data_IF_887231812118
#
_entry.id   IF_887231812118
#
_cell.length_a   1.000
_cell.length_b   1.000
_cell.length_c   1.000
_cell.angle_alpha   90.00
_cell.angle_beta   90.00
_cell.angle_gamma   90.00
#
_symmetry.space_group_name_H-M   'P 1'
#
loop_
_entity.id
_entity.type
_entity.pdbx_description
1 polymer ?
#
# COMPACT_ATOMS: atom_id res chain seq x y z
N UNK A 1 -4.35 1.89 14.09
CA UNK A 1 -3.79 0.61 13.95
C UNK A 1 -2.05 0.58 13.97
N UNK A 2 -1.19 0.19 14.63
CA UNK A 2 0.33 -0.13 14.69
C UNK A 2 0.57 -1.22 14.07
N UNK A 3 1.47 -1.78 12.79
CA UNK A 3 1.60 -2.81 12.15
C UNK A 3 3.21 -2.77 11.48
N UNK A 4 3.46 -4.14 11.44
CA UNK A 4 5.26 -4.46 10.87
C UNK A 4 5.43 -4.65 9.74
N UNK A 5 4.35 -5.07 9.06
CA UNK A 5 4.50 -5.24 7.59
C UNK A 5 3.18 -4.95 6.86
N UNK A 6 2.85 -6.11 5.56
CA UNK A 6 1.75 -6.06 4.65
C UNK A 6 1.17 -6.99 5.39
N UNK A 7 1.72 -8.47 6.14
CA UNK A 7 1.17 -9.45 6.27
C UNK A 7 0.75 -9.71 7.79
N UNK A 8 1.24 -8.79 8.53
CA UNK A 8 0.81 -8.32 9.60
C UNK A 8 -0.64 -6.96 9.56
N UNK A 9 -0.25 -6.48 8.49
CA UNK A 9 -1.55 -5.28 8.67
C UNK A 9 -2.76 -6.38 7.82
N UNK A 10 -2.78 -7.23 6.77
CA UNK A 10 -3.60 -8.51 6.21
C UNK A 10 -4.06 -8.95 7.55
N UNK A 11 -3.30 -9.67 8.67
CA UNK A 11 -3.75 -10.26 9.96
C UNK A 11 -5.00 -9.90 10.28
N UNK A 12 -4.48 -8.22 10.81
CA UNK A 12 -5.42 -7.35 11.45
C UNK A 12 -6.51 -7.15 10.73
N UNK A 13 -6.30 -6.69 9.65
CA UNK A 13 -7.85 -6.40 8.76
C UNK A 13 -9.09 -7.87 8.95
N UNK A 14 -7.81 -9.18 9.20
CA UNK A 14 -8.58 -10.59 8.90
C UNK A 14 -9.54 -10.61 10.41
N UNK A 15 -8.58 -10.21 11.32
CA UNK A 15 -9.02 -10.15 12.73
C UNK A 15 -10.57 -9.07 12.65
N UNK A 16 -10.49 -8.15 12.19
CA UNK A 16 -12.05 -6.98 12.41
C UNK A 16 -12.61 -7.44 11.11
N UNK A 17 -12.48 -8.33 10.11
CA UNK A 17 -13.82 -8.56 9.16
C UNK A 17 -12.94 -7.96 8.02
N UNK A 18 -12.11 -7.26 8.01
CA UNK A 18 -11.97 -5.73 6.88
C UNK A 18 -11.13 -6.71 5.42
N UNK A 19 -10.76 -8.15 5.65
CA UNK A 19 -10.25 -9.14 4.59
C UNK A 19 -10.59 -10.22 4.58
N UNK A 20 -11.35 -10.58 3.45
CA UNK A 20 -11.39 -12.10 3.32
C UNK A 20 -10.74 -12.83 2.35
N UNK A 21 -10.21 -14.22 2.38
CA UNK A 21 -9.99 -14.65 1.60
C UNK A 21 -10.77 -15.31 0.69
N UNK A 22 -10.19 -15.76 -0.41
CA UNK A 22 -10.75 -16.09 -1.56
C UNK A 22 -9.76 -17.74 -2.18
N UNK A 23 -10.26 -19.06 -1.58
CA UNK A 23 -9.73 -19.95 -2.10
C UNK A 23 -9.98 -20.95 -2.68
N UNK A 24 -10.58 -20.73 -3.77
CA UNK A 24 -11.49 -20.97 -5.16
C UNK A 24 -10.32 -20.39 -6.46
N UNK A 25 -9.98 -21.32 -7.29
CA UNK A 25 -9.02 -20.65 -8.28
C UNK A 25 -10.02 -19.20 -9.03
N UNK A 26 -9.37 -18.10 -9.22
CA UNK A 26 -10.16 -16.96 -10.34
C UNK A 26 -8.66 -16.34 -11.38
N UNK A 27 -9.80 -16.12 -12.31
CA UNK A 27 -8.91 -15.92 -13.52
C UNK A 27 -8.23 -14.25 -13.58
N UNK A 28 -6.88 -14.35 -13.63
CA UNK A 28 -6.58 -12.94 -13.64
C UNK A 28 -7.10 -11.93 -14.76
N UNK A 29 -7.49 -12.71 -15.65
CA UNK A 29 -7.71 -11.61 -17.07
C UNK A 29 -9.73 -12.02 -16.54
N UNK A 30 -9.92 -10.23 -16.18
CA UNK A 30 -11.35 -9.72 -16.44
C UNK A 30 -12.03 -10.39 -14.89
N UNK A 31 -11.97 -11.27 -14.54
CA UNK A 31 -12.90 -11.91 -13.32
C UNK A 31 -12.62 -11.53 -12.41
N UNK A 32 -11.19 -11.51 -11.93
CA UNK A 32 -10.92 -10.91 -10.76
C UNK A 32 -11.12 -9.38 -10.59
N UNK A 33 -10.96 -8.38 -11.50
CA UNK A 33 -11.41 -7.14 -11.74
C UNK A 33 -12.96 -7.13 -11.46
N UNK A 34 -14.00 -7.94 -12.32
CA UNK A 34 -15.14 -8.07 -11.95
C UNK A 34 -15.59 -8.10 -10.48
N UNK A 35 -15.13 -9.14 -9.43
CA UNK A 35 -15.18 -9.37 -8.34
C UNK A 35 -14.79 -7.99 -7.60
N UNK A 36 -13.72 -7.38 -7.79
CA UNK A 36 -13.12 -6.49 -6.99
C UNK A 36 -14.53 -5.32 -6.97
N UNK A 37 -14.16 -4.95 -8.46
CA UNK A 37 -15.53 -3.74 -8.90
C UNK A 37 -16.89 -4.32 -7.89
N UNK A 38 -17.20 -5.12 -7.80
CA UNK A 38 -18.44 -5.46 -7.17
C UNK A 38 -18.43 -5.23 -5.59
N UNK A 39 -17.12 -5.68 -5.18
CA UNK A 39 -17.11 -5.58 -3.68
C UNK A 39 -16.77 -4.06 -3.69
N UNK A 40 -16.21 -3.35 -4.26
CA UNK A 40 -15.85 -2.15 -4.36
C UNK A 40 -17.26 -1.15 -3.56
N UNK A 41 -18.22 -1.71 -4.76
CA UNK A 41 -19.19 -0.47 -4.86
C UNK A 41 -19.88 -1.36 -3.44
N UNK A 42 -19.68 -2.41 -3.13
CA UNK A 42 -20.64 -3.04 -1.72
C UNK A 42 -19.76 -2.26 -0.58
N UNK A 43 -19.03 -1.59 -0.54
CA UNK A 43 -18.16 -1.25 0.27
C UNK A 43 -17.57 -2.30 1.21
N UNK A 44 -17.55 -3.37 0.73
CA UNK A 44 -17.13 -4.97 0.93
C UNK A 44 -15.51 -4.84 1.60
N UNK A 45 -15.18 -5.60 1.90
CA UNK A 45 -13.83 -5.87 2.73
C UNK A 45 -12.55 -6.04 1.32
N UNK A 46 -11.13 -5.85 2.29
CA UNK A 46 -10.20 -6.15 1.27
C UNK A 46 -9.95 -7.90 0.75
N UNK A 47 -9.66 -7.68 -0.38
CA UNK A 47 -9.74 -9.65 -0.70
C UNK A 47 -8.36 -9.71 -1.03
N UNK A 48 -7.99 -11.19 -0.44
CA UNK A 48 -7.49 -11.86 -0.57
C UNK A 48 -7.32 -13.27 -2.10
N UNK A 49 -6.78 -13.45 -2.89
CA UNK A 49 -6.98 -14.14 -3.83
C UNK A 49 -5.88 -15.35 -3.43
N UNK A 50 -5.83 -16.47 -3.08
CA UNK A 50 -5.15 -17.65 -2.69
C UNK A 50 -4.47 -18.30 -4.12
N UNK A 51 -5.58 -17.98 -5.31
CA UNK A 51 -5.65 -19.10 -5.97
C UNK A 51 -5.42 -18.17 -7.83
N UNK A 52 -4.98 -17.57 -8.06
CA UNK A 52 -4.54 -16.56 -9.07
C UNK A 52 -4.72 -18.09 -10.10
N UNK A 53 -5.46 -18.20 -11.31
CA UNK A 53 -5.65 -19.63 -12.09
C UNK A 53 -3.91 -18.76 -13.04
N UNK A 54 -3.24 -19.93 -12.72
CA UNK A 54 -1.72 -20.39 -13.32
C UNK A 54 -0.96 -20.19 -12.87
N UNK A 55 -0.99 -19.41 -11.56
CA UNK A 55 -0.25 -18.57 -11.00
C UNK A 55 0.09 -19.21 -9.42
N UNK A 56 0.74 -19.06 -8.75
CA UNK A 56 1.15 -19.48 -7.21
C UNK A 56 1.05 -18.53 -6.54
N UNK A 57 1.71 -17.12 -7.04
CA UNK A 57 1.94 -15.98 -6.06
C UNK A 57 -0.10 -15.22 -6.30
N UNK A 58 -0.51 -15.22 -4.71
CA UNK A 58 -1.80 -14.38 -4.45
C UNK A 58 -1.87 -13.35 -4.81
N UNK A 59 -3.10 -12.37 -5.41
CA UNK A 59 -3.40 -11.27 -5.29
C UNK A 59 -3.56 -10.51 -4.46
N UNK A 60 -3.92 -10.00 -3.69
CA UNK A 60 -4.22 -8.67 -2.48
C UNK A 60 -4.97 -7.57 -3.70
N UNK A 61 -6.45 -7.21 -3.17
CA UNK A 61 -6.82 -6.46 -4.19
C UNK A 61 -8.06 -6.02 -2.73
N UNK A 62 -8.48 -4.65 -3.34
CA UNK A 62 -9.37 -3.48 -2.68
C UNK A 62 -8.88 -3.10 -1.45
N UNK A 63 -7.61 -3.37 -0.91
CA UNK A 63 -6.77 -3.06 0.17
C UNK A 63 -7.36 -2.11 0.56
N UNK A 64 -7.20 -0.71 -0.12
CA UNK A 64 -8.05 1.02 0.29
C UNK A 64 -9.35 0.93 -0.24
N UNK A 65 -9.58 0.18 -0.47
CA UNK A 65 -10.89 0.28 -1.17
C UNK A 65 -11.99 1.29 -0.23
N UNK A 66 -11.82 1.17 1.33
CA UNK A 66 -12.58 2.26 1.87
C UNK A 66 -11.73 3.39 2.93
N UNK A 67 -12.36 4.22 3.02
CA UNK A 67 -12.09 5.33 4.09
C UNK A 67 -11.57 4.71 5.53
N UNK A 68 -12.22 3.73 6.08
CA UNK A 68 -11.59 3.00 7.02
C UNK A 68 -10.72 2.09 6.83
N UNK A 69 -10.26 1.44 6.06
CA UNK A 69 -9.07 1.38 5.61
C UNK A 69 -7.88 1.96 5.26
N UNK A 70 -8.16 2.79 4.69
CA UNK A 70 -7.27 4.30 4.05
C UNK A 70 -6.88 4.78 5.61
N UNK A 71 -7.31 5.09 6.56
CA UNK A 71 -6.91 5.61 7.99
C UNK A 71 -6.33 4.44 8.76
N UNK A 72 -6.85 3.06 8.41
CA UNK A 72 -6.40 1.91 9.15
C UNK A 72 -4.64 1.53 8.58
N UNK A 73 -4.63 1.72 7.32
CA UNK A 73 -3.69 1.91 6.17
C UNK A 73 -2.33 2.86 6.89
N UNK A 74 -2.78 4.25 7.17
CA UNK A 74 -1.67 5.34 7.64
C UNK A 74 -1.54 5.49 9.41
N UNK A 75 -1.96 4.08 9.82
CA UNK A 75 -1.50 4.05 10.97
C UNK A 75 -2.80 4.87 12.27
N UNK A 76 -4.29 5.24 11.30
CA UNK A 76 -4.74 5.46 12.15
C UNK A 76 -5.94 4.95 12.47
N UNK A 77 -6.76 5.56 13.66
CA UNK A 77 -7.87 4.52 14.28
C UNK A 77 -9.39 5.50 13.24
N UNK A 78 -9.35 6.24 12.66
CA UNK A 78 -10.52 7.19 12.36
C UNK A 78 -9.84 7.90 10.81
N UNK A 79 -11.06 8.07 10.26
CA UNK A 79 -10.75 8.59 8.71
C UNK A 79 -11.00 10.35 9.52
N UNK A 80 -11.31 10.53 10.49
CA UNK A 80 -11.17 11.70 11.21
C UNK A 80 -10.29 12.73 11.60
N UNK A 81 -9.06 11.35 11.95
CA UNK A 81 -7.31 11.54 12.48
C UNK A 81 -6.83 11.82 11.13
N UNK A 82 -7.17 11.28 10.01
CA UNK A 82 -6.51 11.54 8.27
C UNK A 82 -6.65 13.22 8.26
N UNK A 83 -7.40 13.98 8.98
CA UNK A 83 -7.58 15.33 8.62
C UNK A 83 -6.34 15.82 9.66
N UNK A 84 -5.66 15.37 10.91
CA UNK A 84 -4.67 16.12 11.59
C UNK A 84 -3.60 15.48 10.78
N UNK A 85 -3.38 14.67 9.88
CA UNK A 85 -2.31 14.59 9.07
C UNK A 85 -2.26 14.98 8.07
N UNK A 86 -3.15 15.73 7.46
CA UNK A 86 -3.62 16.81 6.47
C UNK A 86 -3.15 18.12 7.32
N UNK A 87 -3.60 18.54 8.24
CA UNK A 87 -2.91 19.87 8.86
C UNK A 87 -1.36 20.07 9.26
N UNK A 88 -0.85 18.83 9.88
CA UNK A 88 0.56 18.02 9.77
C UNK A 88 0.79 18.82 8.61
N UNK A 89 0.98 18.17 7.37
CA UNK A 89 1.44 18.05 5.83
C UNK A 89 1.59 19.85 5.25
N UNK A 90 0.12 20.31 5.82
CA UNK A 90 0.36 21.44 5.35
C UNK A 90 1.07 22.74 5.99
N UNK A 91 0.65 22.30 7.47
CA UNK A 91 2.30 23.11 8.56
C UNK A 91 3.15 23.07 8.23
N UNK A 92 3.71 21.41 7.39
CA UNK A 92 5.16 21.45 7.42
C UNK A 92 5.37 22.15 5.95
N UNK A 93 4.76 22.46 5.06
CA UNK A 93 4.81 23.26 3.99
C UNK A 93 4.68 24.59 4.09
N UNK A 94 4.53 25.06 4.94
CA UNK A 94 4.67 26.82 5.53
C UNK A 94 4.84 26.68 6.58
N UNK A 95 5.74 26.13 7.48
CA UNK A 95 5.93 25.76 8.88
C UNK A 95 6.29 27.60 9.63
N UNK A 96 5.32 27.75 10.29
CA UNK A 96 5.75 29.36 10.87
C UNK A 96 6.44 29.20 12.04
N UNK A 97 7.92 30.18 12.21
CA UNK A 97 8.58 30.15 13.16
C UNK A 97 7.77 30.28 14.89
N UNK A 98 8.20 29.32 15.66
CA UNK A 98 7.49 29.72 17.59
C UNK A 98 7.72 31.43 17.31
N UNK A 99 6.73 31.64 18.37
CA UNK A 99 6.32 33.05 18.79
C UNK A 99 6.57 33.31 19.99
N UNK A 100 7.36 31.99 20.82
CA UNK A 100 7.76 32.12 22.25
C UNK A 100 7.95 31.05 22.84
N UNK A 101 8.46 30.99 23.94
CA UNK A 101 9.06 29.26 24.61
C UNK A 101 7.96 28.69 24.43
N UNK A 102 6.72 29.21 25.32
CA UNK A 102 5.83 27.73 24.91
C UNK A 102 5.06 27.41 23.87
N UNK A 103 5.38 28.25 22.71
CA UNK A 103 4.87 28.01 21.12
C UNK A 103 5.55 26.68 20.73
N UNK A 104 7.11 26.96 21.22
CA UNK A 104 8.27 26.39 20.88
C UNK A 104 8.35 24.57 21.80
N UNK A 105 7.38 24.82 22.68
CA UNK A 105 7.26 23.50 23.79
C UNK A 105 5.92 22.45 22.91
N UNK A 106 4.73 23.45 22.92
CA UNK A 106 3.72 23.19 21.94
C UNK A 106 4.12 22.47 20.27
N UNK A 107 5.07 23.34 19.72
CA UNK A 107 5.29 22.25 18.40
C UNK A 107 6.50 21.61 18.42
N UNK A 108 7.17 20.64 19.61
CA UNK A 108 8.30 19.67 19.67
C UNK A 108 7.77 18.47 19.78
N UNK A 109 5.92 17.92 19.57
CA UNK A 109 5.69 16.88 19.40
C UNK A 109 6.09 16.52 17.49
N UNK A 110 5.43 17.54 17.14
CA UNK A 110 5.52 17.83 15.49
C UNK A 110 7.09 17.68 14.87
N UNK A 111 8.10 18.24 15.71
CA UNK A 111 9.51 18.12 15.70
C UNK A 111 9.86 16.96 15.14
N UNK A 112 9.78 16.00 16.48
CA UNK A 112 9.98 14.95 17.11
C UNK A 112 9.15 13.95 15.37
N UNK A 113 8.26 14.33 15.66
CA UNK A 113 7.53 13.25 14.04
C UNK A 113 8.22 13.38 12.33
N UNK A 114 8.58 14.97 12.47
CA UNK A 114 9.57 15.18 11.16
C UNK A 114 10.80 14.12 11.51
N UNK A 115 11.41 14.36 12.66
CA UNK A 115 12.59 13.91 12.83
C UNK A 115 12.66 12.27 12.23
N UNK A 116 11.50 11.56 12.52
CA UNK A 116 10.96 10.53 12.77
C UNK A 116 10.97 9.90 11.06
N UNK A 117 10.70 11.07 10.49
CA UNK A 117 10.24 10.81 9.08
C UNK A 117 11.41 9.84 8.09
N UNK A 118 12.58 10.53 8.91
CA UNK A 118 13.90 9.90 7.48
C UNK A 118 14.03 8.63 7.38
N UNK A 119 14.00 8.43 6.16
CA UNK A 119 14.62 6.98 6.04
C UNK A 119 15.32 6.29 6.41
N UNK A 120 15.44 4.90 6.78
CA UNK A 120 16.62 4.23 7.52
C UNK A 120 16.75 3.60 6.40
N UNK A 121 18.20 3.25 6.19
CA UNK A 121 19.05 2.25 5.76
C UNK A 121 18.95 0.79 6.40
N UNK A 122 18.69 -0.22 5.38
CA UNK A 122 18.90 -1.35 6.27
C UNK A 122 19.83 -1.99 5.64
N UNK A 123 21.00 -3.16 5.94
CA UNK A 123 21.95 -3.87 5.12
C UNK A 123 21.08 -5.18 4.56
N UNK A 124 20.57 -5.24 4.87
CA UNK A 124 18.95 -7.43 4.70
C UNK A 124 18.04 -6.58 5.03
N UNK A 125 17.72 -6.46 3.38
CA UNK A 125 16.10 -6.19 2.83
C UNK A 125 15.63 -7.68 3.07
N UNK A 126 14.09 -8.10 3.55
CA UNK A 126 13.62 -9.22 2.65
C UNK A 126 12.85 -9.16 1.27
N UNK A 127 12.69 -7.95 0.30
CA UNK A 127 12.27 -7.90 -0.61
C UNK A 127 13.72 -7.95 -1.43
N UNK A 128 14.94 -8.20 -1.03
CA UNK A 128 16.34 -8.59 -1.92
C UNK A 128 16.41 -10.02 -1.82
N UNK A 129 15.65 -10.74 -1.16
CA UNK A 129 16.25 -12.26 -0.91
C UNK A 129 15.77 -12.98 -2.88
N UNK A 130 14.56 -12.44 -3.63
CA UNK A 130 14.78 -12.87 -4.42
C UNK A 130 14.75 -12.09 -5.32
N UNK A 131 16.20 -12.43 -6.28
CA UNK A 131 16.46 -11.63 -7.54
C UNK A 131 16.56 -12.36 -8.89
N UNK A 132 16.01 -11.88 -9.62
CA UNK A 132 15.81 -12.31 -10.98
C UNK A 132 16.16 -11.35 -11.75
N UNK A 133 17.38 -11.71 -12.60
CA UNK A 133 18.04 -11.19 -13.56
C UNK A 133 18.38 -11.51 -14.92
N UNK A 134 18.56 -10.94 -15.93
CA UNK A 134 18.94 -11.60 -17.40
C UNK A 134 17.45 -12.16 -17.86
N UNK A 135 18.21 -13.47 -18.51
CA UNK A 135 16.86 -14.67 -18.84
C UNK A 135 16.45 -14.79 -17.79
N UNK A 136 16.21 -14.60 -16.37
CA UNK A 136 15.18 -15.40 -15.65
C UNK A 136 14.15 -14.25 -15.30
N UNK A 137 14.47 -13.05 -15.74
CA UNK A 137 13.84 -12.18 -15.87
C UNK A 137 12.19 -12.32 -16.64
N UNK A 138 10.83 -12.70 -16.10
CA UNK A 138 9.49 -13.07 -16.98
C UNK A 138 8.68 -12.36 -16.00
N UNK A 139 8.30 -11.59 -16.20
CA UNK A 139 6.73 -11.35 -15.62
C UNK A 139 5.21 -11.80 -16.40
N UNK A 140 5.58 -12.84 -16.94
CA UNK A 140 4.30 -13.48 -16.83
C UNK A 140 4.23 -14.69 -15.72
N UNK A 141 4.85 -14.84 -14.76
CA UNK A 141 5.47 -15.02 -13.62
C UNK A 141 4.36 -14.70 -12.48
N UNK A 142 4.28 -13.37 -12.58
CA UNK A 142 3.11 -12.55 -11.81
C UNK A 142 2.19 -12.88 -12.20
N UNK A 143 0.71 -12.68 -11.02
CA UNK A 143 -0.17 -12.65 -11.59
C UNK A 143 -0.77 -11.04 -12.03
N UNK A 144 -0.12 -10.72 -12.41
CA UNK A 144 -0.88 -9.27 -13.20
C UNK A 144 -1.97 -9.36 -14.13
N UNK A 145 -2.98 -8.07 -13.46
CA UNK A 145 -4.31 -8.41 -13.71
C UNK A 145 -4.75 -7.98 -14.99
N UNK A 146 -5.04 -7.94 -16.06
CA UNK A 146 -5.63 -7.77 -17.33
C UNK A 146 -7.61 -7.51 -17.08
N UNK A 147 -7.23 -6.08 -16.54
CA UNK A 147 -8.55 -5.08 -15.77
C UNK A 147 -9.75 -4.93 -17.02
N UNK A 148 -9.74 -4.74 -17.70
CA UNK A 148 -11.08 -4.54 -18.74
C UNK A 148 -11.12 -4.95 -20.26
N UNK A 149 -11.85 -5.09 -20.86
CA UNK A 149 -12.07 -6.05 -22.04
C UNK A 149 -10.91 -5.29 -23.26
N UNK A 150 -10.75 -3.86 -23.37
CA UNK A 150 -10.24 -2.94 -24.20
C UNK A 150 -8.68 -2.23 -23.79
N UNK A 151 -8.01 -3.28 -22.81
CA UNK A 151 -6.78 -2.89 -22.15
C UNK A 151 -5.75 -3.77 -22.91
N UNK A 152 -4.76 -2.85 -23.51
CA UNK A 152 -4.03 -3.65 -24.72
C UNK A 152 -2.81 -4.81 -23.71
N UNK A 153 -2.56 -4.19 -22.90
CA UNK A 153 -2.38 -5.64 -21.84
C UNK A 153 -1.87 -5.74 -20.56
N UNK A 154 -1.83 -6.54 -19.60
CA UNK A 154 -2.20 -6.34 -18.35
C UNK A 154 -1.95 -5.09 -17.60
N UNK A 155 -1.69 -4.60 -16.57
CA UNK A 155 -1.76 -3.93 -15.81
C UNK A 155 -1.33 -3.75 -14.14
N UNK A 156 -0.08 -3.60 -13.57
CA UNK A 156 0.35 -3.47 -12.70
C UNK A 156 -0.30 -2.24 -11.89
N UNK A 157 -1.41 -2.38 -11.03
CA UNK A 157 -2.27 -1.05 -10.63
C UNK A 157 -1.76 -0.22 -9.69
N UNK A 158 -1.03 -1.15 -8.86
CA UNK A 158 -0.42 -0.39 -7.69
C UNK A 158 1.34 -0.16 -8.11
N UNK A 159 1.64 0.22 -8.80
CA UNK A 159 3.45 -0.16 -8.45
C UNK A 159 3.97 1.10 -8.29
N UNK A 160 4.73 1.25 -7.48
CA UNK A 160 5.96 2.00 -7.14
C UNK A 160 7.03 1.56 -8.02
N UNK A 161 7.16 2.49 -9.49
CA UNK A 161 8.12 2.42 -9.99
C UNK A 161 9.49 2.80 -9.77
N UNK A 162 10.60 2.41 -9.23
CA UNK A 162 12.14 3.27 -9.07
C UNK A 162 12.77 2.74 -10.21
N UNK A 163 13.48 3.64 -11.32
CA UNK A 163 14.51 3.94 -12.32
C UNK A 163 15.44 4.49 -11.63
N UNK A 164 16.59 4.00 -12.50
CA UNK A 164 17.70 5.09 -12.50
C UNK A 164 18.37 5.22 -14.37
N UNK A 165 18.29 6.41 -14.05
CA UNK A 165 19.22 6.61 -15.67
C UNK A 165 20.58 5.60 -15.88
N UNK A 166 20.98 5.53 -16.84
CA UNK A 166 22.71 4.63 -17.10
C UNK A 166 23.29 5.36 -16.65
N UNK A 167 23.14 6.93 -16.47
CA UNK A 167 24.33 8.00 -16.33
C UNK A 167 24.04 8.35 -15.13
N UNK A 168 23.25 8.20 -14.12
CA UNK A 168 22.67 8.89 -12.62
C UNK A 168 23.25 8.19 -11.84
N UNK A 169 23.61 8.88 -10.91
CA UNK A 169 24.16 8.34 -9.47
C UNK A 169 23.10 8.18 -8.19
N UNK A 170 21.53 9.10 -8.91
CA UNK A 170 20.68 9.42 -8.24
C UNK A 170 19.80 9.61 -9.11
#
# INVERSE_FOLDING_TARGET
MKYHDLRDFMSQLEKTGELKRVGVEVDTRLEMTEICDRVLRAEGPAILFEKPKSHTIPVLANLFGTPKRVALGMGEESVQALREVGKLLAYLKEPEPPKGLKDAWDKLPILKQVLNMAPKKVSNAPCQEIVWEGKDVDLGRLPIQHCWPGDIAPLITWGLVVTRGPHKTR
#
